data_IF_578470069807
#
_entry.id   IF_578470069807
#
_cell.length_a   1.000
_cell.length_b   1.000
_cell.length_c   1.000
_cell.angle_alpha   90.00
_cell.angle_beta   90.00
_cell.angle_gamma   90.00
#
_symmetry.space_group_name_H-M   'P 1'
#
loop_
_entity.id
_entity.type
_entity.pdbx_description
1 polymer ?
#
# COMPACT_ATOMS: atom_id res chain seq x y z
N UNK A 1 29.11 -5.67 1.00
CA UNK A 1 27.65 -5.53 1.86
C UNK A 1 26.98 -4.51 1.03
N UNK A 2 26.78 -4.74 -0.69
CA UNK A 2 26.31 -3.83 -1.75
C UNK A 2 25.10 -4.33 -1.45
N UNK A 3 24.57 -5.82 -1.97
CA UNK A 3 23.49 -6.49 -2.54
C UNK A 3 22.46 -6.92 -1.51
N UNK A 4 22.65 -6.65 -0.33
CA UNK A 4 21.43 -7.05 0.08
C UNK A 4 20.23 -6.07 0.20
N UNK A 5 21.10 -4.75 0.84
CA UNK A 5 20.14 -3.24 0.72
C UNK A 5 19.87 -2.99 -0.30
N UNK A 6 20.29 -3.05 -1.87
CA UNK A 6 19.35 -2.81 -3.16
C UNK A 6 18.20 -3.70 -3.18
N UNK A 7 18.18 -5.52 -2.66
CA UNK A 7 17.33 -6.40 -3.20
C UNK A 7 15.83 -5.93 -2.73
N UNK A 8 16.44 -5.18 -1.00
CA UNK A 8 15.51 -5.10 0.27
C UNK A 8 14.79 -3.96 0.04
N UNK A 9 15.30 -2.78 -1.15
CA UNK A 9 14.74 -1.52 -1.33
C UNK A 9 13.27 -2.02 -2.35
N UNK A 10 14.36 -2.80 -3.18
CA UNK A 10 13.54 -3.03 -4.73
C UNK A 10 12.26 -3.58 -4.20
N UNK A 11 12.29 -4.56 -3.17
CA UNK A 11 11.23 -5.14 -2.83
C UNK A 11 10.03 -4.25 -2.12
N UNK A 12 10.18 -3.16 -1.12
CA UNK A 12 9.61 -2.47 -0.28
C UNK A 12 9.05 -1.85 -1.87
N UNK A 13 9.91 -1.34 -2.49
CA UNK A 13 8.81 -0.22 -3.58
C UNK A 13 7.87 -1.20 -4.50
N UNK A 14 7.89 -1.98 -4.86
CA UNK A 14 7.16 -2.92 -5.39
C UNK A 14 6.39 -3.30 -4.42
N UNK A 15 6.08 -3.37 -3.42
CA UNK A 15 5.19 -3.65 -2.12
C UNK A 15 4.65 -2.51 -2.45
N UNK A 16 4.88 -1.53 -2.46
CA UNK A 16 4.05 -0.15 -2.38
C UNK A 16 3.12 0.09 -3.39
N UNK A 17 4.07 -0.37 -4.73
CA UNK A 17 3.12 -0.21 -5.75
C UNK A 17 2.10 -1.41 -6.02
N UNK A 18 1.91 -2.38 -5.27
CA UNK A 18 0.98 -3.55 -5.56
C UNK A 18 -0.18 -3.75 -4.23
N UNK A 19 0.54 -2.58 -3.06
CA UNK A 19 -0.32 -1.91 -1.89
C UNK A 19 -1.47 -0.58 -2.83
N UNK A 20 -1.01 0.11 -3.60
CA UNK A 20 -1.34 1.04 -4.23
C UNK A 20 -2.64 0.58 -5.68
N UNK A 21 -2.39 -0.61 -6.52
CA UNK A 21 -2.88 -1.06 -7.20
C UNK A 21 -4.06 -1.70 -6.69
N UNK A 22 -4.16 -2.39 -5.20
CA UNK A 22 -5.10 -2.96 -4.64
C UNK A 22 -6.14 -1.96 -4.16
N UNK A 23 -5.29 -0.83 -3.81
CA UNK A 23 -6.04 0.33 -3.17
C UNK A 23 -7.39 0.93 -4.43
N UNK A 24 -6.47 0.97 -5.37
CA UNK A 24 -7.39 1.50 -6.59
C UNK A 24 -7.96 0.63 -7.16
N UNK A 25 -7.83 -0.79 -7.35
CA UNK A 25 -8.76 -1.95 -7.42
C UNK A 25 -9.67 -1.46 -6.70
N UNK A 26 -10.12 -1.49 -5.61
CA UNK A 26 -11.29 -1.36 -4.65
C UNK A 26 -12.06 0.17 -5.02
N UNK A 27 -11.38 1.13 -5.92
CA UNK A 27 -12.22 2.58 -5.90
C UNK A 27 -11.22 3.43 -4.83
N UNK A 28 -10.15 2.83 -4.45
CA UNK A 28 -9.51 4.04 -3.04
C UNK A 28 -8.45 4.93 -3.78
N UNK A 29 -8.84 6.45 -4.22
CA UNK A 29 -7.73 6.85 -5.08
C UNK A 29 -7.45 8.14 -3.67
N UNK A 30 -8.10 8.40 -2.51
CA UNK A 30 -7.62 9.14 -1.33
C UNK A 30 -8.46 8.24 -0.16
N UNK A 31 -7.70 8.68 0.77
CA UNK A 31 -7.66 8.62 1.96
C UNK A 31 -7.57 9.81 3.05
N UNK A 32 -8.59 10.04 3.98
CA UNK A 32 -9.10 11.14 4.89
C UNK A 32 -7.90 12.59 4.10
N UNK A 33 -8.61 12.19 3.00
CA UNK A 33 -8.37 13.94 2.22
C UNK A 33 -7.14 13.78 1.76
N UNK A 34 -5.94 12.70 1.73
CA UNK A 34 -4.93 12.79 0.95
C UNK A 34 -4.84 11.70 0.09
N UNK A 35 -4.23 12.05 -1.20
CA UNK A 35 -4.26 11.27 -2.29
C UNK A 35 -2.89 9.93 -1.74
N UNK A 36 -3.59 8.23 -1.95
CA UNK A 36 -3.09 7.48 -1.99
C UNK A 36 -1.75 7.10 -2.27
N UNK A 37 -0.91 7.86 -3.74
CA UNK A 37 0.36 8.52 -3.90
C UNK A 37 1.16 9.08 -2.87
N UNK A 38 0.51 9.97 -2.29
CA UNK A 38 0.96 10.42 -1.02
C UNK A 38 1.37 10.16 -0.01
N UNK A 39 0.70 9.05 0.43
CA UNK A 39 0.52 8.15 1.72
C UNK A 39 1.68 7.52 1.89
N UNK A 40 2.41 7.90 3.03
CA UNK A 40 3.55 6.78 3.58
C UNK A 40 2.83 4.73 3.53
N UNK A 41 4.22 4.31 2.67
CA UNK A 41 4.16 2.72 2.77
C UNK A 41 3.23 2.26 4.36
N UNK A 42 3.39 2.88 5.69
CA UNK A 42 2.59 1.71 6.85
C UNK A 42 1.15 2.75 6.63
N UNK A 43 0.87 3.83 6.13
CA UNK A 43 -0.18 4.12 5.91
C UNK A 43 -0.99 3.51 4.90
N UNK A 44 -0.56 3.31 3.60
CA UNK A 44 -0.72 2.46 2.82
C UNK A 44 -1.10 1.02 3.21
N UNK A 45 -0.15 0.42 3.69
CA UNK A 45 -0.81 -0.93 4.57
C UNK A 45 -1.70 -1.11 5.38
N UNK A 46 -1.93 0.08 6.12
CA UNK A 46 -2.91 0.32 7.19
C UNK A 46 -4.29 0.37 6.91
N UNK A 47 -4.63 1.12 5.89
CA UNK A 47 -5.93 1.24 4.71
C UNK A 47 -6.12 -0.22 3.93
N UNK A 48 -5.12 -0.84 3.58
CA UNK A 48 -5.36 -2.22 2.84
C UNK A 48 -5.73 -2.97 3.28
N UNK A 49 -5.27 -3.47 5.10
CA UNK A 49 -5.94 -3.98 5.88
C UNK A 49 -7.33 -3.56 6.53
N UNK A 50 -7.78 -1.99 7.13
CA UNK A 50 -8.87 -2.08 7.52
C UNK A 50 -9.87 -2.45 6.32
N UNK A 51 -9.37 -2.11 4.96
CA UNK A 51 -10.74 -2.20 3.78
C UNK A 51 -10.93 -3.70 3.94
N UNK A 52 -9.52 -4.90 3.82
CA UNK A 52 -9.59 -6.72 3.41
C UNK A 52 -10.69 -6.60 5.02
N UNK A 53 -10.76 -5.69 5.44
CA UNK A 53 -11.32 -6.73 6.80
C UNK A 53 -12.48 -6.11 7.06
N UNK A 54 -12.95 -5.26 6.68
CA UNK A 54 -14.14 -4.47 6.16
C UNK A 54 -15.03 -5.09 5.15
N UNK A 55 -14.51 -5.42 4.32
CA UNK A 55 -14.67 -6.19 3.31
C UNK A 55 -14.86 -8.56 3.62
N UNK A 56 -14.34 -8.39 4.56
CA UNK A 56 -14.59 -9.74 4.86
C UNK A 56 -15.94 -10.40 5.82
N UNK A 57 -16.37 -9.17 6.28
CA UNK A 57 -17.37 -8.86 7.32
C UNK A 57 -19.04 -8.62 6.41
N UNK A 58 -18.86 -9.75 5.06
CA UNK A 58 -20.14 -10.17 4.18
C UNK A 58 -20.45 -11.50 4.27
#
# INVERSE_FOLDING_TARGET
MGILYEKVQYTQELKRQMIIRQLLDRGITEYQGQSIYDLDYYTLRHVLVMEKVKGDVR
#
